data_IF_412757987390
#
_entry.id   IF_412757987390
#
_cell.length_a   1.000
_cell.length_b   1.000
_cell.length_c   1.000
_cell.angle_alpha   90.00
_cell.angle_beta   90.00
_cell.angle_gamma   90.00
#
_symmetry.space_group_name_H-M   'P 1'
#
loop_
_entity.id
_entity.type
_entity.pdbx_description
1 polymer ?
#
# COMPACT_ATOMS: atom_id res chain seq x y z
N UNK A 1 33.67 -50.39 64.63
CA UNK A 1 32.71 -51.19 64.64
C UNK A 1 32.06 -51.61 65.51
N UNK A 2 33.03 -52.06 66.99
CA UNK A 2 32.04 -52.18 67.94
C UNK A 2 31.84 -51.34 69.06
N UNK A 3 32.04 -50.24 68.97
CA UNK A 3 31.28 -48.58 69.36
C UNK A 3 29.98 -48.32 68.47
N UNK A 4 29.95 -49.12 67.58
CA UNK A 4 28.68 -48.75 66.72
C UNK A 4 27.56 -49.90 67.29
N UNK A 5 28.24 -51.00 67.57
CA UNK A 5 27.47 -52.12 68.45
C UNK A 5 26.62 -51.84 69.57
N UNK A 6 27.40 -51.18 70.38
CA UNK A 6 27.66 -51.00 71.42
C UNK A 6 26.12 -49.85 71.73
N UNK A 7 25.86 -48.52 71.07
CA UNK A 7 25.00 -47.70 70.92
C UNK A 7 23.93 -48.15 70.45
N UNK A 8 23.71 -49.07 70.11
CA UNK A 8 22.57 -49.63 69.03
C UNK A 8 21.90 -50.90 69.95
N UNK A 9 22.84 -51.11 71.58
CA UNK A 9 22.40 -52.34 72.05
C UNK A 9 21.57 -51.86 73.42
N UNK A 10 22.75 -50.77 73.74
CA UNK A 10 21.82 -49.75 74.68
C UNK A 10 20.35 -48.86 74.69
N UNK A 11 20.40 -48.60 73.53
CA UNK A 11 18.76 -48.16 72.66
C UNK A 11 17.46 -48.87 72.93
N UNK A 12 18.07 -50.27 72.96
CA UNK A 12 16.77 -51.47 72.60
C UNK A 12 16.67 -51.60 71.37
N UNK A 13 17.20 -50.77 70.24
CA UNK A 13 17.27 -51.09 68.40
C UNK A 13 18.04 -52.49 67.98
N UNK A 14 17.23 -53.64 68.37
CA UNK A 14 18.19 -54.89 67.78
C UNK A 14 18.59 -54.95 65.98
N UNK A 15 19.35 -55.87 65.93
CA UNK A 15 19.94 -56.06 64.74
C UNK A 15 18.48 -56.36 63.64
N UNK A 16 17.62 -56.78 64.22
CA UNK A 16 16.46 -56.58 63.39
C UNK A 16 15.73 -55.31 62.80
N UNK A 17 15.71 -54.26 63.87
CA UNK A 17 15.13 -53.17 63.36
C UNK A 17 15.82 -52.33 62.65
N UNK A 18 17.41 -52.42 62.41
CA UNK A 18 17.76 -51.55 61.01
C UNK A 18 17.79 -52.78 60.17
N UNK A 19 17.74 -53.87 59.61
CA UNK A 19 17.29 -54.68 58.62
C UNK A 19 15.52 -54.12 58.35
N UNK A 20 15.13 -54.13 59.32
CA UNK A 20 13.57 -53.78 58.63
C UNK A 20 13.22 -52.31 58.31
N UNK A 21 14.12 -51.60 58.54
CA UNK A 21 14.45 -49.90 58.22
C UNK A 21 14.48 -49.86 56.92
N UNK A 22 15.86 -51.08 56.95
CA UNK A 22 16.60 -51.16 55.67
C UNK A 22 15.33 -51.56 54.21
N UNK A 23 14.68 -52.61 54.42
CA UNK A 23 14.00 -53.02 53.87
C UNK A 23 12.84 -52.23 53.82
N UNK A 24 12.20 -51.53 54.55
CA UNK A 24 11.21 -50.46 54.70
C UNK A 24 11.62 -49.24 53.39
N UNK A 25 12.95 -48.76 53.81
CA UNK A 25 13.36 -48.09 52.82
C UNK A 25 13.95 -48.06 51.22
N UNK A 26 14.10 -49.90 50.98
CA UNK A 26 14.22 -49.77 49.90
C UNK A 26 13.08 -49.69 49.05
N UNK A 27 11.58 -50.38 49.75
CA UNK A 27 10.37 -50.95 49.59
C UNK A 27 9.99 -49.32 48.93
N UNK A 28 10.10 -48.36 49.90
CA UNK A 28 9.75 -46.96 49.65
C UNK A 28 9.96 -46.29 48.69
N UNK A 29 11.98 -46.60 48.20
CA UNK A 29 12.62 -46.49 47.24
C UNK A 29 11.75 -46.67 45.89
N UNK A 30 11.45 -48.33 46.02
CA UNK A 30 11.15 -48.68 44.29
C UNK A 30 9.94 -48.32 44.42
N UNK A 31 8.93 -48.05 45.45
CA UNK A 31 7.54 -47.44 45.76
C UNK A 31 7.17 -46.08 44.74
N UNK A 32 8.58 -45.72 45.49
CA UNK A 32 8.17 -44.28 44.97
C UNK A 32 8.37 -44.05 43.34
N UNK A 33 9.80 -44.72 42.88
CA UNK A 33 9.71 -44.91 41.82
C UNK A 33 9.10 -45.35 40.64
N UNK A 34 8.03 -46.93 40.83
CA UNK A 34 7.56 -47.52 40.09
C UNK A 34 6.25 -46.99 40.08
N UNK A 35 5.68 -46.39 41.17
CA UNK A 35 4.08 -45.69 41.71
C UNK A 35 3.77 -44.15 41.35
N UNK A 36 4.45 -43.50 42.18
CA UNK A 36 4.69 -42.10 42.86
C UNK A 36 4.81 -41.67 41.30
N UNK A 37 5.94 -41.70 41.06
CA UNK A 37 6.44 -40.63 39.93
C UNK A 37 5.47 -41.04 38.28
N UNK A 38 5.22 -41.87 38.19
CA UNK A 38 4.59 -42.21 37.10
C UNK A 38 3.00 -41.74 36.93
N UNK A 39 2.54 -42.14 38.49
CA UNK A 39 0.43 -41.07 38.64
C UNK A 39 1.12 -39.44 38.85
N UNK A 40 2.03 -39.45 39.46
CA UNK A 40 2.31 -37.30 39.43
C UNK A 40 2.42 -37.02 37.75
N UNK A 41 3.25 -37.75 36.95
CA UNK A 41 3.66 -37.69 35.59
C UNK A 41 2.46 -37.26 34.89
N UNK A 42 1.57 -38.55 34.77
CA UNK A 42 0.37 -38.55 34.35
C UNK A 42 -0.96 -37.53 34.42
N UNK A 43 -0.76 -37.08 35.90
CA UNK A 43 -1.49 -35.78 36.05
C UNK A 43 -1.12 -34.92 35.82
N UNK A 44 0.08 -34.28 35.54
CA UNK A 44 0.60 -33.38 35.17
C UNK A 44 0.89 -33.27 33.63
N UNK A 45 0.74 -34.89 32.83
CA UNK A 45 0.46 -34.45 31.20
C UNK A 45 -1.03 -34.03 31.39
N UNK A 46 -2.08 -34.62 31.87
CA UNK A 46 -3.05 -34.34 31.88
C UNK A 46 -3.39 -32.88 31.83
N UNK A 47 -3.09 -32.29 33.24
CA UNK A 47 -3.38 -31.00 33.41
C UNK A 47 -2.56 -29.75 32.20
N UNK A 48 -1.54 -30.27 31.31
CA UNK A 48 -0.76 -30.24 30.38
C UNK A 48 -1.57 -29.94 29.20
N UNK A 49 -2.41 -31.45 29.14
CA UNK A 49 -2.88 -31.70 27.64
C UNK A 49 -4.28 -30.41 27.50
N UNK A 50 -4.93 -30.51 29.02
CA UNK A 50 -6.09 -29.43 28.90
C UNK A 50 -5.93 -28.33 28.86
N UNK A 51 -4.66 -27.23 29.67
CA UNK A 51 -4.16 -25.98 29.52
C UNK A 51 -3.24 -25.80 28.58
N UNK A 52 -2.44 -25.85 27.55
CA UNK A 52 -1.79 -25.64 26.86
C UNK A 52 -2.64 -25.77 25.26
N UNK A 53 -3.09 -26.43 25.32
CA UNK A 53 -3.99 -25.93 23.90
C UNK A 53 -5.49 -25.00 24.07
N UNK A 54 -5.49 -25.18 25.47
CA UNK A 54 -6.76 -24.01 25.31
C UNK A 54 -5.54 -22.13 25.38
N UNK A 55 -4.24 -22.14 25.59
CA UNK A 55 -3.75 -20.93 25.90
C UNK A 55 -3.16 -20.99 24.45
N UNK A 56 -2.76 -21.91 23.82
CA UNK A 56 -2.27 -22.08 22.22
C UNK A 56 -3.36 -21.47 21.69
N UNK A 57 -4.55 -22.19 21.74
CA UNK A 57 -5.91 -21.52 20.97
C UNK A 57 -5.71 -20.14 21.31
N UNK A 58 -6.01 -19.76 22.73
CA UNK A 58 -6.27 -18.00 22.77
C UNK A 58 -5.26 -17.51 22.15
N UNK A 59 -3.99 -18.11 22.13
CA UNK A 59 -2.50 -16.95 21.66
C UNK A 59 -2.72 -17.18 20.06
N UNK A 60 -3.46 -18.10 19.08
CA UNK A 60 -4.10 -17.88 17.73
C UNK A 60 -4.81 -17.16 17.16
N UNK A 61 -5.92 -17.12 18.01
CA UNK A 61 -7.18 -16.28 17.97
C UNK A 61 -6.57 -15.01 18.35
N UNK A 62 -6.03 -14.32 18.97
CA UNK A 62 -5.10 -13.02 19.22
C UNK A 62 -4.36 -12.35 17.92
N UNK A 63 -3.45 -13.46 17.50
CA UNK A 63 -2.74 -13.52 16.73
C UNK A 63 -3.62 -13.38 15.52
N UNK A 64 -4.28 -14.16 15.02
CA UNK A 64 -5.31 -14.11 14.10
C UNK A 64 -6.34 -12.59 13.65
N UNK A 65 -6.65 -12.35 15.08
CA UNK A 65 -7.56 -10.93 14.87
C UNK A 65 -6.28 -9.83 15.16
N UNK A 66 -5.00 -9.96 15.54
CA UNK A 66 -4.05 -8.77 14.82
C UNK A 66 -3.95 -8.78 13.63
N UNK A 67 -3.45 -9.67 13.09
CA UNK A 67 -3.42 -9.65 11.84
C UNK A 67 -4.74 -9.27 11.25
N UNK A 68 -5.81 -9.56 10.79
CA UNK A 68 -7.28 -9.20 10.90
C UNK A 68 -7.01 -7.73 10.85
N UNK A 69 -6.96 -6.37 12.07
CA UNK A 69 -6.94 -5.77 12.02
C UNK A 69 -5.81 -4.57 11.43
N UNK A 70 -4.41 -5.25 11.11
CA UNK A 70 -3.60 -4.92 10.89
C UNK A 70 -3.68 -4.94 9.56
N UNK A 71 -4.63 -5.90 8.50
CA UNK A 71 -5.12 -5.78 7.15
C UNK A 71 -6.26 -4.68 6.96
N UNK A 72 -7.18 -4.95 7.66
CA UNK A 72 -7.93 -3.53 7.55
C UNK A 72 -7.74 -2.06 7.24
N UNK A 73 -6.72 -2.10 8.40
CA UNK A 73 -6.00 -0.89 8.70
C UNK A 73 -5.38 -0.81 7.32
N UNK A 74 -4.29 -1.19 7.03
CA UNK A 74 -3.71 -1.19 5.61
C UNK A 74 -4.73 -1.33 4.49
N UNK A 75 -5.76 -1.84 4.41
CA UNK A 75 -6.62 -1.85 3.06
C UNK A 75 -7.61 -0.43 3.23
N UNK A 76 -7.46 -0.03 4.46
CA UNK A 76 -8.30 1.31 4.43
C UNK A 76 -7.69 2.54 3.89
N UNK A 77 -5.93 2.27 4.69
CA UNK A 77 -5.29 3.44 4.15
C UNK A 77 -4.86 3.37 2.86
N UNK A 78 -4.94 2.31 2.17
CA UNK A 78 -4.42 1.69 0.72
C UNK A 78 -5.53 2.32 0.02
N UNK A 79 -6.89 2.29 0.25
CA UNK A 79 -8.31 3.12 -0.27
C UNK A 79 -8.33 4.33 -0.51
N UNK A 80 -8.04 4.85 0.74
CA UNK A 80 -7.98 6.58 0.96
C UNK A 80 -6.52 7.21 0.23
N UNK A 81 -5.61 6.31 0.19
CA UNK A 81 -4.24 6.87 -0.71
C UNK A 81 -4.85 6.77 -2.49
N UNK A 82 -5.25 5.57 -2.60
CA UNK A 82 -5.93 5.44 -4.12
C UNK A 82 -6.92 6.57 -4.30
N UNK A 83 -7.48 7.14 -4.01
CA UNK A 83 -9.07 8.15 -3.78
C UNK A 83 -8.08 9.23 -4.13
N UNK A 84 -7.47 9.68 -3.33
CA UNK A 84 -6.87 10.78 -2.95
C UNK A 84 -5.66 11.20 -4.24
N UNK A 85 -5.21 9.92 -4.32
CA UNK A 85 -4.58 9.77 -5.96
C UNK A 85 -5.04 9.84 -7.35
N UNK A 86 -6.47 9.53 -7.29
CA UNK A 86 -7.03 9.44 -8.39
C UNK A 86 -7.50 10.91 -8.41
N UNK A 87 -8.08 11.69 -7.78
CA UNK A 87 -8.42 12.97 -7.59
C UNK A 87 -7.38 13.89 -8.06
N UNK A 88 -5.82 13.62 -7.28
CA UNK A 88 -5.26 14.53 -7.96
C UNK A 88 -4.64 14.61 -9.16
N UNK A 89 -4.64 13.38 -9.87
CA UNK A 89 -4.59 13.02 -11.25
C UNK A 89 -6.20 13.30 -12.05
N UNK A 90 -6.79 13.46 -11.62
CA UNK A 90 -8.38 13.86 -12.52
C UNK A 90 -8.10 15.53 -12.23
N UNK A 91 -8.13 15.86 -11.43
CA UNK A 91 -7.20 17.55 -11.26
C UNK A 91 -6.79 17.95 -12.31
N UNK A 92 -5.64 17.39 -11.98
CA UNK A 92 -4.12 17.70 -12.71
C UNK A 92 -4.81 17.57 -14.49
N UNK A 93 -4.96 16.61 -14.74
CA UNK A 93 -5.96 16.68 -16.06
C UNK A 93 -6.59 17.44 -16.08
N UNK A 94 -7.91 17.84 -16.01
CA UNK A 94 -8.83 18.90 -15.91
C UNK A 94 -7.62 20.09 -15.92
N UNK A 95 -7.07 20.77 -15.22
CA UNK A 95 -6.13 21.35 -15.23
C UNK A 95 -5.58 21.81 -16.65
N UNK A 96 -4.65 20.56 -17.14
CA UNK A 96 -3.86 20.67 -18.67
C UNK A 96 -4.73 20.56 -19.47
N UNK A 97 -6.07 20.21 -19.38
CA UNK A 97 -6.83 19.82 -20.50
C UNK A 97 -7.32 21.54 -20.72
N UNK A 98 -8.05 21.96 -19.40
CA UNK A 98 -8.32 23.70 -19.88
C UNK A 98 -7.22 24.41 -20.34
N UNK A 99 -6.03 24.36 -19.65
CA UNK A 99 -4.39 25.21 -20.23
C UNK A 99 -4.84 24.81 -21.93
N UNK A 100 -4.77 23.62 -22.34
CA UNK A 100 -4.67 23.33 -24.01
C UNK A 100 -5.72 24.08 -24.46
N UNK A 101 -6.79 24.01 -24.21
CA UNK A 101 -8.27 24.32 -24.87
C UNK A 101 -7.69 25.78 -25.17
N UNK A 102 -7.57 26.61 -23.60
CA UNK A 102 -7.10 28.41 -24.07
C UNK A 102 -5.85 28.28 -24.62
N UNK A 103 -4.89 27.64 -24.75
CA UNK A 103 -3.92 27.71 -25.78
C UNK A 103 -4.15 27.74 -27.18
N UNK A 104 -5.06 26.83 -27.33
CA UNK A 104 -5.78 26.85 -28.76
C UNK A 104 -6.37 27.78 -29.45
N UNK A 105 -7.56 28.16 -28.40
CA UNK A 105 -7.93 28.68 -28.57
C UNK A 105 -7.67 30.72 -28.84
N UNK A 106 -6.51 30.77 -28.18
CA UNK A 106 -5.58 31.95 -28.25
C UNK A 106 -4.62 31.90 -29.78
N UNK A 107 -4.33 30.79 -30.27
CA UNK A 107 -4.10 30.84 -30.96
C UNK A 107 -4.49 30.61 -32.57
N UNK A 108 -5.89 30.04 -32.37
CA UNK A 108 -6.67 30.19 -33.42
C UNK A 108 -7.45 31.83 -33.45
N UNK A 109 -7.38 32.40 -32.59
CA UNK A 109 -7.74 34.17 -32.03
C UNK A 109 -6.60 34.85 -33.01
N UNK A 110 -4.93 34.63 -32.97
CA UNK A 110 -3.76 35.03 -33.68
C UNK A 110 -4.35 35.00 -35.09
N UNK A 111 -4.11 33.39 -35.38
CA UNK A 111 -4.60 32.98 -37.05
C UNK A 111 -5.16 33.60 -37.29
N UNK A 112 -6.80 34.24 -36.69
CA UNK A 112 -7.95 34.90 -37.84
C UNK A 112 -7.42 36.13 -37.73
N UNK A 113 -6.66 36.77 -36.50
CA UNK A 113 -6.13 38.41 -37.08
C UNK A 113 -5.29 38.51 -37.70
N UNK A 114 -4.63 37.36 -38.02
CA UNK A 114 -3.84 37.76 -38.70
C UNK A 114 -3.74 36.93 -40.68
N UNK A 115 -4.69 36.56 -40.36
CA UNK A 115 -5.50 36.75 -41.55
C UNK A 115 -6.34 38.05 -42.28
N UNK A 116 -6.71 38.31 -41.05
CA UNK A 116 -7.92 39.40 -41.47
C UNK A 116 -6.95 40.46 -41.76
N UNK A 117 -5.69 40.64 -41.50
CA UNK A 117 -4.58 41.55 -41.49
C UNK A 117 -3.82 41.31 -43.39
N UNK A 118 -3.98 40.14 -43.40
CA UNK A 118 -3.19 39.77 -44.61
C UNK A 118 -4.83 40.14 -45.90
N UNK A 119 -5.61 39.68 -45.66
CA UNK A 119 -6.62 40.27 -46.50
C UNK A 119 -7.09 41.44 -46.69
N UNK A 120 -6.65 42.74 -45.67
CA UNK A 120 -6.55 43.97 -46.00
C UNK A 120 -5.27 44.32 -46.68
N UNK A 121 -3.74 43.78 -46.46
CA UNK A 121 -3.52 44.24 -47.24
C UNK A 121 -3.38 43.41 -49.00
N UNK A 122 -3.85 42.48 -49.02
CA UNK A 122 -4.45 42.33 -50.36
C UNK A 122 -5.33 42.79 -50.86
N UNK A 123 -6.67 43.01 -50.29
CA UNK A 123 -7.52 44.59 -51.03
C UNK A 123 -7.22 45.50 -51.00
N UNK A 124 -6.43 46.55 -50.58
CA UNK A 124 -5.58 47.65 -50.82
C UNK A 124 -4.62 47.38 -51.82
N UNK A 125 -3.68 46.00 -51.94
CA UNK A 125 -2.62 45.95 -53.21
C UNK A 125 -3.98 45.63 -54.28
N UNK A 126 -5.14 44.79 -54.15
CA UNK A 126 -6.16 45.00 -55.65
C UNK A 126 -6.76 45.99 -55.79
N UNK A 127 -6.78 47.01 -55.29
CA UNK A 127 -7.37 48.21 -55.25
C UNK A 127 -6.73 48.94 -56.02
N UNK A 128 -5.27 49.31 -55.49
CA UNK A 128 -4.52 49.60 -56.44
C UNK A 128 -4.20 49.45 -57.75
N UNK A 129 -4.11 48.39 -58.37
CA UNK A 129 -3.86 47.78 -59.34
C UNK A 129 -5.24 47.92 -60.12
N UNK A 130 -6.25 47.69 -59.56
CA UNK A 130 -7.89 48.11 -60.67
C UNK A 130 -7.92 49.69 -60.58
N UNK A 131 -7.28 50.46 -59.56
CA UNK A 131 -7.05 51.77 -60.42
C UNK A 131 -6.18 52.16 -61.55
N UNK A 132 -5.27 51.77 -61.87
CA UNK A 132 -4.14 51.52 -62.71
C UNK A 132 -4.45 50.89 -64.13
N UNK A 133 -5.50 49.84 -63.81
CA UNK A 133 -6.04 49.30 -65.08
C UNK A 133 -7.62 50.10 -65.50
N UNK A 134 -8.33 50.34 -64.87
CA UNK A 134 -9.19 51.56 -64.97
C UNK A 134 -8.71 52.50 -65.77
N UNK A 135 -7.23 53.33 -65.05
CA UNK A 135 -7.03 54.29 -65.87
C UNK A 135 -6.78 54.17 -67.22
N UNK A 136 -6.07 52.88 -67.67
CA UNK A 136 -5.58 52.08 -69.09
C UNK A 136 -6.55 52.08 -69.65
N UNK A 137 -7.75 51.68 -69.02
CA UNK A 137 -8.68 51.45 -70.24
C UNK A 137 -9.56 52.60 -70.59
N UNK A 138 -9.53 53.89 -69.63
CA UNK A 138 -9.93 54.72 -69.79
C UNK A 138 -9.35 55.55 -71.00
N UNK A 139 -7.95 55.65 -71.32
CA UNK A 139 -6.97 56.06 -72.39
C UNK A 139 -6.85 55.64 -73.82
N UNK A 140 -7.67 53.83 -73.09
CA UNK A 140 -7.63 53.02 -74.53
C UNK A 140 -9.12 53.67 -75.16
N UNK A 141 -10.44 53.69 -74.57
CA UNK A 141 -11.72 54.26 -74.80
C UNK A 141 -11.60 55.65 -75.66
N UNK A 142 -10.19 56.51 -74.60
CA UNK A 142 -10.17 57.90 -75.15
C UNK A 142 -9.66 57.82 -76.65
N UNK A 143 -8.71 56.86 -77.14
CA UNK A 143 -7.93 56.94 -78.05
C UNK A 143 -9.20 56.86 -79.20
N UNK A 144 -9.64 55.43 -78.56
CA UNK A 144 -10.38 54.83 -79.51
C UNK A 144 -11.90 55.81 -80.43
N UNK A 145 -12.00 56.95 -79.22
CA UNK A 145 -13.39 57.52 -79.55
C UNK A 145 -12.52 58.63 -80.54
N UNK A 146 -11.61 59.11 -80.24
CA UNK A 146 -11.05 60.40 -80.65
C UNK A 146 -10.67 60.14 -82.01
N UNK A 147 -10.10 59.06 -81.97
CA UNK A 147 -9.74 57.94 -83.62
C UNK A 147 -8.11 58.86 -83.97
N UNK A 148 -7.81 59.34 -83.04
CA UNK A 148 -5.92 60.02 -82.53
C UNK A 148 -5.31 58.85 -81.49
N UNK A 149 -4.33 59.31 -81.16
CA UNK A 149 -3.09 58.63 -80.10
C UNK A 149 -3.43 60.19 -78.82
N UNK A 150 -3.88 59.40 -77.68
CA UNK A 150 -4.14 60.74 -76.67
C UNK A 150 -2.48 60.16 -75.82
N UNK A 151 -1.48 61.12 -75.93
CA UNK A 151 -0.37 60.45 -74.68
C UNK A 151 -0.62 61.35 -73.47
#
# INVERSE_FOLDING_TARGET
>A
MELLLKIFETLGITQLAVLQMAITVTLAVILSATLIRPILQVFQERENRSSKPMEESRALLADAEAKTRQYEEALRKSTLESIVRKRAKMEEASRVERKRIEEAAEESNRQVEQMKSRIGMEKEAALGSLRQEVARLSTQIAEKVLGRSVA
#
